data_IF_502557493096
#
_entry.id   IF_502557493096
#
_cell.length_a   1.000
_cell.length_b   1.000
_cell.length_c   1.000
_cell.angle_alpha   90.00
_cell.angle_beta   90.00
_cell.angle_gamma   90.00
#
_symmetry.space_group_name_H-M   'P 1'
#
loop_
_entity.id
_entity.type
_entity.pdbx_description
1 polymer ?
#
# COMPACT_ATOMS: atom_id res chain seq x y z
N UNK A 1 2.54 -4.02 12.45
CA UNK A 1 1.58 -4.98 11.59
C UNK A 1 1.08 -4.38 11.26
N UNK A 2 1.42 -4.19 9.41
CA UNK A 2 0.46 -3.51 8.53
C UNK A 2 -0.32 -4.37 8.47
N UNK A 3 -2.11 -3.79 9.12
CA UNK A 3 -3.10 -4.34 8.37
C UNK A 3 -3.71 -3.75 6.89
N UNK A 4 -3.10 -5.04 5.91
CA UNK A 4 -3.81 -4.79 4.65
C UNK A 4 -4.88 -3.80 4.15
N UNK A 5 -5.57 -3.98 4.75
CA UNK A 5 -6.75 -3.18 4.08
C UNK A 5 -6.97 -1.80 5.12
N UNK A 6 -6.53 -2.16 6.20
CA UNK A 6 -6.75 -0.28 6.81
C UNK A 6 -5.79 0.52 6.61
N UNK A 7 -4.58 -0.22 6.35
CA UNK A 7 -3.48 0.91 6.36
C UNK A 7 -3.12 1.10 4.56
N UNK A 8 -3.40 0.67 3.90
CA UNK A 8 -3.95 1.56 2.42
C UNK A 8 -4.99 2.38 2.47
N UNK A 9 -6.23 2.17 2.80
CA UNK A 9 -7.18 3.37 2.98
C UNK A 9 -6.86 4.69 3.63
N UNK A 10 -6.28 4.46 4.77
CA UNK A 10 -6.11 5.26 5.23
C UNK A 10 -4.90 6.33 5.01
N UNK A 11 -4.28 6.15 3.94
CA UNK A 11 -3.17 7.06 3.73
C UNK A 11 -3.99 7.97 2.51
N UNK A 12 -4.64 7.14 1.63
CA UNK A 12 -5.32 7.71 0.92
C UNK A 12 -6.47 8.96 1.28
N UNK A 13 -6.64 8.74 2.70
CA UNK A 13 -7.52 9.84 3.34
C UNK A 13 -6.66 10.80 3.65
N UNK A 14 -4.97 10.49 4.16
CA UNK A 14 -4.73 11.41 4.94
C UNK A 14 -3.90 12.56 3.49
N UNK A 15 -3.21 11.87 2.28
CA UNK A 15 -3.01 12.57 1.23
C UNK A 15 -3.40 11.81 -0.46
N UNK A 16 -4.54 12.48 -0.59
CA UNK A 16 -4.62 11.24 -2.48
C UNK A 16 -3.30 11.46 -3.22
N UNK A 17 -2.55 11.84 -2.91
CA UNK A 17 -1.07 11.45 -3.81
C UNK A 17 -0.48 10.32 -3.51
N UNK A 18 -0.46 9.74 -2.24
CA UNK A 18 -0.03 8.31 -1.74
C UNK A 18 -0.77 7.17 -2.34
N UNK A 19 -0.05 6.10 -3.33
CA UNK A 19 -0.47 5.37 -3.33
C UNK A 19 0.46 4.03 -2.57
N UNK A 20 -0.98 3.01 -2.19
CA UNK A 20 0.29 1.64 -2.04
C UNK A 20 0.06 0.77 -2.37
N UNK A 21 0.92 -0.17 -2.90
CA UNK A 21 1.17 -0.95 -3.86
C UNK A 21 1.47 -2.52 -3.02
N UNK A 22 0.72 -3.40 -3.17
CA UNK A 22 1.26 -4.72 -2.81
C UNK A 22 0.72 -6.06 -3.60
N UNK A 23 1.95 -7.02 -3.83
CA UNK A 23 1.88 -7.66 -5.18
C UNK A 23 1.78 -9.32 -4.73
N UNK A 24 2.71 -9.34 -2.97
CA UNK A 24 2.16 -10.44 -2.14
C UNK A 24 2.09 -10.79 -1.01
N UNK A 25 1.55 -11.19 -0.36
CA UNK A 25 0.33 -12.10 0.90
C UNK A 25 0.94 -13.31 1.13
N UNK A 26 0.73 -13.25 2.70
CA UNK A 26 0.82 -14.74 3.52
C UNK A 26 -0.39 -15.29 3.14
N UNK A 27 -1.47 -14.87 3.05
CA UNK A 27 -2.48 -15.52 3.07
C UNK A 27 -2.88 -15.91 1.27
N UNK A 28 -1.72 -15.40 0.13
CA UNK A 28 -2.02 -16.45 -1.13
C UNK A 28 -0.54 -17.23 -0.57
N UNK A 29 -0.14 -17.88 0.78
CA UNK A 29 1.05 -18.43 0.55
C UNK A 29 2.74 -17.79 0.12
N UNK A 30 2.51 -16.68 0.59
CA UNK A 30 4.43 -15.90 0.35
C UNK A 30 4.67 -16.03 1.79
N UNK A 31 5.96 -15.66 1.39
CA UNK A 31 6.54 -15.72 2.99
C UNK A 31 6.69 -14.75 4.00
N UNK A 32 6.18 -13.85 3.08
CA UNK A 32 5.71 -12.86 3.51
C UNK A 32 4.90 -11.83 2.81
N UNK A 33 4.22 -10.44 3.52
CA UNK A 33 3.62 -9.54 2.64
C UNK A 33 4.39 -8.25 2.16
N UNK A 34 4.15 -7.85 1.38
CA UNK A 34 4.47 -6.51 0.68
C UNK A 34 4.04 -5.44 1.25
N UNK A 35 4.84 -4.14 1.51
CA UNK A 35 4.00 -3.02 0.88
C UNK A 35 4.82 -1.95 0.71
N UNK A 36 4.56 -1.59 -0.67
CA UNK A 36 5.21 -0.31 -1.28
C UNK A 36 4.43 0.96 -1.28
N UNK A 37 4.70 1.99 -0.54
CA UNK A 37 4.34 3.17 -0.66
C UNK A 37 5.08 4.54 -1.78
N UNK A 38 4.65 4.97 -2.60
CA UNK A 38 4.97 5.77 -3.40
C UNK A 38 3.90 7.12 -3.44
N UNK A 39 4.34 8.16 -3.97
CA UNK A 39 3.89 9.46 -4.33
C UNK A 39 3.36 9.15 -6.17
N UNK A 40 2.17 9.83 -6.59
CA UNK A 40 2.01 9.60 -7.81
C UNK A 40 2.86 10.88 -8.05
N UNK A 41 3.37 10.79 -9.23
CA UNK A 41 4.40 11.42 -9.84
C UNK A 41 3.63 12.46 -10.89
N UNK A 42 3.66 13.91 -10.12
CA UNK A 42 3.03 14.98 -10.36
C UNK A 42 3.44 15.00 -11.99
N UNK A 43 2.85 14.91 -12.56
CA UNK A 43 3.23 15.53 -14.13
C UNK A 43 3.44 17.01 -13.89
N UNK A 44 4.47 16.98 -14.40
CA UNK A 44 4.86 18.50 -14.64
C UNK A 44 4.21 19.30 -15.90
#
# INVERSE_FOLDING_TARGET
LLSCNRDGDFCIGYNPDIEMTRTQTIMRGASHCDFRYRMKKKEA
#
